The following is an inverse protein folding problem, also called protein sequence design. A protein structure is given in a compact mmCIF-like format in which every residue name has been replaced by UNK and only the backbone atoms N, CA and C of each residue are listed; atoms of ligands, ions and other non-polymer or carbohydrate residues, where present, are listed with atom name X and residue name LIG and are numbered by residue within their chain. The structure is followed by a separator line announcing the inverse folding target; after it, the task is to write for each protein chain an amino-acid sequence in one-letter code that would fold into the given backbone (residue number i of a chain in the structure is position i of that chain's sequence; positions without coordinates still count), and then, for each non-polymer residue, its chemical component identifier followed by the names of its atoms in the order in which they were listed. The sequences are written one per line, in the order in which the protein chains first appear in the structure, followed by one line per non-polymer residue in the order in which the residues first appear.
data_IF_163844588149
#
_entry.id   IF_163844588149
#
_cell.length_a   1.000
_cell.length_b   1.000
_cell.length_c   1.000
_cell.angle_alpha   90.00
_cell.angle_beta   90.00
_cell.angle_gamma   90.00
#
_symmetry.space_group_name_H-M   'P 1'
#
loop_
_entity.id
_entity.type
_entity.pdbx_description
1 polymer ?
#
# COMPACT_ATOMS: atom_id res chain seq x y z
N UNK A 1 -20.35 74.85 -45.53
CA UNK A 1 -20.11 74.61 -43.97
C UNK A 1 -19.79 73.08 -43.91
N UNK A 2 -18.50 73.26 -43.29
CA UNK A 2 -17.41 71.97 -42.60
C UNK A 2 -16.83 70.69 -43.85
N UNK A 3 -15.67 70.62 -43.68
CA UNK A 3 -15.14 69.92 -44.80
C UNK A 3 -14.62 68.39 -43.99
N UNK A 4 -13.75 67.40 -44.58
CA UNK A 4 -12.70 66.39 -44.26
C UNK A 4 -13.92 64.87 -44.03
N UNK A 5 -13.72 64.66 -45.00
CA UNK A 5 -13.21 63.11 -45.49
C UNK A 5 -12.01 63.04 -46.06
N UNK A 6 -11.18 62.72 -44.98
CA UNK A 6 -9.54 62.30 -45.00
C UNK A 6 -8.82 61.84 -43.75
N UNK A 7 -8.54 60.59 -42.92
CA UNK A 7 -7.57 60.01 -42.35
C UNK A 7 -8.32 58.74 -41.76
N UNK A 8 -7.55 57.85 -41.87
CA UNK A 8 -7.54 56.57 -41.40
C UNK A 8 -6.82 55.55 -42.59
N UNK A 9 -6.78 55.52 -43.84
CA UNK A 9 -6.30 54.27 -44.77
C UNK A 9 -4.49 54.59 -44.11
N UNK A 10 -4.48 54.60 -43.36
CA UNK A 10 -2.59 54.77 -42.83
C UNK A 10 -2.11 54.33 -41.72
N UNK A 11 -2.34 52.99 -41.02
CA UNK A 11 -1.84 52.70 -40.02
C UNK A 11 -1.97 50.65 -40.03
N UNK A 12 -2.79 50.32 -41.45
CA UNK A 12 -1.92 48.88 -41.40
C UNK A 12 -0.97 48.61 -42.65
N UNK A 13 -0.41 49.50 -42.80
CA UNK A 13 1.16 48.99 -43.97
C UNK A 13 2.27 49.42 -42.97
N UNK A 14 2.05 49.82 -41.50
CA UNK A 14 3.45 50.02 -40.54
C UNK A 14 3.72 49.07 -39.58
N UNK A 15 2.85 47.77 -39.68
CA UNK A 15 3.27 46.78 -38.52
C UNK A 15 3.77 45.52 -39.71
N UNK A 16 3.72 45.57 -40.65
CA UNK A 16 4.24 44.53 -41.58
C UNK A 16 5.77 44.62 -42.23
N UNK A 17 6.13 45.94 -41.90
CA UNK A 17 7.63 46.45 -42.41
C UNK A 17 8.78 46.28 -40.93
N UNK A 18 8.10 46.32 -40.11
CA UNK A 18 9.12 45.89 -38.92
C UNK A 18 9.51 44.42 -38.69
N UNK A 19 8.64 43.83 -39.48
CA UNK A 19 9.10 42.34 -39.33
C UNK A 19 10.45 41.82 -39.90
N UNK A 20 10.78 42.34 -40.71
CA UNK A 20 11.81 42.00 -42.20
C UNK A 20 13.41 42.94 -42.05
N UNK A 21 13.52 43.41 -40.62
CA UNK A 21 14.60 44.24 -40.40
C UNK A 21 15.29 43.97 -39.06
N UNK A 22 15.28 43.33 -38.57
CA UNK A 22 16.27 42.81 -37.36
C UNK A 22 16.70 41.40 -37.76
N UNK A 23 16.82 41.18 -38.83
CA UNK A 23 17.72 39.61 -39.60
C UNK A 23 18.74 40.28 -39.70
N UNK A 24 19.91 41.07 -38.85
CA UNK A 24 21.03 40.98 -39.54
C UNK A 24 22.16 41.14 -37.94
N UNK A 25 22.81 40.76 -37.94
CA UNK A 25 24.00 40.54 -37.19
C UNK A 25 23.79 39.95 -35.40
N UNK A 26 22.89 38.79 -35.44
CA UNK A 26 23.53 38.04 -34.38
C UNK A 26 24.93 37.12 -34.78
N UNK A 27 26.06 37.86 -34.58
CA UNK A 27 27.12 37.03 -34.73
C UNK A 27 26.79 35.99 -33.70
N UNK A 28 26.93 34.66 -34.52
CA UNK A 28 26.54 33.66 -33.66
C UNK A 28 28.09 33.03 -33.73
N UNK A 29 28.72 33.51 -32.59
CA UNK A 29 29.75 32.92 -31.94
C UNK A 29 29.57 31.55 -32.13
N UNK A 30 29.81 31.02 -32.81
CA UNK A 30 29.90 29.28 -32.76
C UNK A 30 31.35 29.22 -32.64
N UNK A 31 31.45 28.86 -31.29
CA UNK A 31 32.19 28.04 -30.63
C UNK A 31 32.53 27.12 -30.75
N UNK A 32 33.49 26.87 -32.48
CA UNK A 32 33.66 25.31 -33.03
C UNK A 32 34.57 25.29 -31.48
N UNK A 33 33.99 23.96 -30.90
CA UNK A 33 34.56 23.12 -30.17
C UNK A 33 35.87 22.90 -30.46
N UNK A 34 37.16 22.99 -30.21
CA UNK A 34 38.28 22.88 -31.17
C UNK A 34 38.34 21.69 -31.76
N UNK A 35 38.69 21.19 -32.77
CA UNK A 35 39.13 19.86 -33.40
C UNK A 35 39.69 18.38 -32.11
N UNK A 36 40.34 19.25 -31.54
CA UNK A 36 41.22 18.43 -30.71
C UNK A 36 40.41 17.54 -29.48
N UNK A 37 39.62 18.32 -29.14
CA UNK A 37 38.59 18.30 -28.34
C UNK A 37 37.00 17.50 -29.13
N UNK A 38 36.72 17.39 -30.34
CA UNK A 38 36.31 16.66 -31.17
C UNK A 38 36.86 15.23 -31.10
N UNK A 39 38.27 15.13 -31.41
CA UNK A 39 38.41 13.78 -31.76
C UNK A 39 38.92 13.23 -30.30
N UNK A 40 39.00 14.17 -28.68
CA UNK A 40 39.10 13.57 -27.67
C UNK A 40 37.81 12.71 -27.36
N UNK A 41 36.62 13.28 -27.71
CA UNK A 41 35.78 12.87 -26.95
C UNK A 41 35.02 11.32 -27.57
N UNK A 42 35.77 11.06 -29.14
CA UNK A 42 35.48 10.13 -30.22
C UNK A 42 36.00 9.14 -29.68
N UNK A 43 37.34 9.48 -29.51
CA UNK A 43 38.37 8.14 -28.51
C UNK A 43 38.11 7.43 -27.20
N UNK A 44 37.32 8.52 -26.39
CA UNK A 44 36.60 8.27 -25.05
C UNK A 44 35.34 7.73 -25.68
N UNK A 45 34.73 7.80 -26.21
CA UNK A 45 33.44 6.99 -26.67
C UNK A 45 33.80 5.57 -27.19
N UNK A 46 34.64 5.40 -28.14
CA UNK A 46 35.50 3.81 -28.40
C UNK A 46 36.08 3.20 -27.43
N UNK A 47 36.86 3.87 -26.38
CA UNK A 47 37.08 3.53 -25.14
C UNK A 47 36.15 2.98 -24.29
N UNK A 48 35.07 3.93 -24.37
CA UNK A 48 33.72 3.23 -23.04
C UNK A 48 32.79 1.94 -24.16
N UNK A 49 32.62 2.14 -25.01
CA UNK A 49 32.54 1.06 -26.22
C UNK A 49 32.64 -0.68 -26.26
N UNK A 50 34.63 -0.52 -25.76
CA UNK A 50 35.12 -1.58 -25.84
C UNK A 50 35.23 -1.65 -24.49
N UNK A 51 35.22 -1.36 -23.74
CA UNK A 51 35.06 -1.35 -21.81
C UNK A 51 33.74 -2.26 -21.77
N UNK A 52 32.43 -1.57 -22.35
CA UNK A 52 31.18 -2.19 -22.66
C UNK A 52 30.96 -3.57 -22.76
N UNK A 53 31.94 -3.62 -23.65
CA UNK A 53 31.78 -4.92 -24.64
C UNK A 53 32.08 -6.18 -23.44
N UNK A 54 33.71 -5.56 -23.26
CA UNK A 54 34.03 -6.68 -22.44
C UNK A 54 33.29 -6.91 -21.23
N UNK A 55 32.69 -5.46 -19.98
CA UNK A 55 31.99 -6.39 -19.32
C UNK A 55 30.92 -7.06 -19.73
N UNK A 56 30.16 -7.27 -20.75
CA UNK A 56 29.26 -7.97 -21.21
C UNK A 56 29.89 -9.55 -21.48
N UNK A 57 30.90 -9.47 -21.92
CA UNK A 57 31.92 -10.66 -22.09
C UNK A 57 32.03 -11.37 -20.54
N UNK A 58 32.61 -10.94 -19.77
CA UNK A 58 32.81 -10.94 -18.69
C UNK A 58 31.82 -11.22 -17.79
N UNK A 59 30.14 -11.40 -17.94
CA UNK A 59 29.52 -11.22 -17.54
C UNK A 59 28.73 -10.24 -16.15
N UNK A 60 29.12 -9.10 -16.45
CA UNK A 60 29.10 -8.38 -15.58
C UNK A 60 28.32 -6.83 -16.21
N UNK A 61 26.45 -7.60 -16.15
CA UNK A 61 25.91 -6.28 -17.54
C UNK A 61 25.67 -5.07 -16.52
N UNK A 62 25.76 -5.08 -15.60
CA UNK A 62 25.77 -3.34 -14.44
C UNK A 62 26.53 -2.77 -14.88
N UNK A 63 28.29 -3.01 -15.29
CA UNK A 63 29.13 -2.37 -15.69
C UNK A 63 29.12 -1.56 -17.07
N UNK A 64 28.55 -2.59 -18.42
CA UNK A 64 28.11 -2.75 -19.59
C UNK A 64 26.89 -1.24 -19.62
N UNK A 65 26.04 -1.69 -18.74
CA UNK A 65 24.94 -0.15 -18.50
C UNK A 65 25.87 1.04 -18.18
N UNK A 66 26.50 0.73 -17.02
CA UNK A 66 27.29 1.92 -17.18
C UNK A 66 28.30 2.54 -18.07
N UNK A 67 28.84 1.97 -18.68
CA UNK A 67 29.98 2.36 -19.99
C UNK A 67 29.12 3.16 -20.91
N UNK A 68 27.98 2.06 -21.41
CA UNK A 68 26.63 2.56 -22.31
C UNK A 68 26.10 3.97 -22.07
N UNK A 69 25.73 3.68 -20.68
CA UNK A 69 25.25 5.31 -20.24
C UNK A 69 26.03 6.54 -20.28
N UNK A 70 27.49 6.23 -19.56
CA UNK A 70 28.78 6.99 -19.72
C UNK A 70 28.87 7.59 -21.21
N UNK A 71 28.89 6.45 -22.80
CA UNK A 71 29.03 6.88 -23.48
C UNK A 71 28.12 8.06 -24.41
N UNK A 72 26.39 7.42 -23.81
CA UNK A 72 25.63 8.45 -24.23
C UNK A 72 26.22 10.07 -23.47
N UNK A 73 26.49 10.31 -22.20
CA UNK A 73 26.65 11.22 -21.52
C UNK A 73 27.89 12.13 -22.38
N UNK A 74 29.05 11.23 -22.85
CA UNK A 74 29.79 11.61 -23.34
C UNK A 74 29.19 12.66 -24.78
N UNK A 75 28.93 12.08 -25.76
CA UNK A 75 28.19 12.60 -26.90
C UNK A 75 26.98 13.92 -26.87
N UNK A 76 26.50 14.06 -25.54
CA UNK A 76 25.47 14.69 -25.33
C UNK A 76 26.79 16.44 -24.45
N UNK A 77 27.66 15.68 -23.77
CA UNK A 77 28.84 17.01 -23.54
C UNK A 77 29.36 17.35 -24.74
N UNK A 78 29.57 16.93 -25.89
CA UNK A 78 30.48 17.18 -27.00
C UNK A 78 29.34 17.12 -28.02
N UNK A 79 28.52 17.90 -28.48
CA UNK A 79 27.59 17.66 -29.35
C UNK A 79 28.61 17.96 -31.14
N UNK A 80 27.70 16.83 -32.11
CA UNK A 80 28.72 17.14 -33.11
C UNK A 80 28.46 18.47 -33.75
N UNK A 81 29.59 19.10 -34.27
CA UNK A 81 29.69 20.32 -35.15
C UNK A 81 28.38 20.09 -36.28
N UNK A 82 27.41 21.03 -36.45
CA UNK A 82 26.63 21.52 -37.37
C UNK A 82 26.77 20.81 -38.94
N UNK A 83 28.45 20.48 -39.23
CA UNK A 83 28.50 20.18 -40.30
C UNK A 83 28.12 19.03 -40.74
N UNK A 84 27.07 18.48 -41.28
CA UNK A 84 26.95 17.28 -41.46
C UNK A 84 27.56 15.86 -42.73
N UNK A 85 28.94 16.81 -43.11
CA UNK A 85 30.03 16.51 -43.85
C UNK A 85 31.79 15.86 -42.99
N UNK A 86 31.18 15.88 -41.78
CA UNK A 86 32.42 15.53 -40.95
C UNK A 86 31.86 14.13 -40.32
N UNK A 87 33.33 13.19 -40.81
CA UNK A 87 32.90 11.74 -40.91
C UNK A 87 33.49 11.66 -38.87
N UNK A 88 33.96 12.21 -38.72
CA UNK A 88 33.95 12.24 -36.78
C UNK A 88 32.68 12.43 -35.99
N UNK A 89 31.96 13.53 -36.84
CA UNK A 89 30.27 13.51 -36.40
C UNK A 89 29.37 12.27 -36.88
N UNK A 90 29.23 11.82 -38.11
CA UNK A 90 28.76 10.60 -38.31
C UNK A 90 28.84 9.40 -37.53
N UNK A 91 30.48 8.85 -37.47
CA UNK A 91 30.99 8.09 -36.31
C UNK A 91 30.56 7.89 -34.95
N UNK A 92 30.43 9.40 -34.25
CA UNK A 92 29.84 9.59 -32.90
C UNK A 92 28.32 8.86 -33.14
N UNK A 93 27.80 9.45 -33.93
CA UNK A 93 25.76 9.41 -34.08
C UNK A 93 25.98 7.75 -34.09
N UNK A 94 26.84 7.43 -35.03
CA UNK A 94 26.50 5.88 -34.62
C UNK A 94 27.19 5.10 -33.91
N UNK A 95 28.06 5.10 -32.91
CA UNK A 95 28.22 4.95 -31.81
C UNK A 95 26.99 5.16 -30.97
N UNK A 96 26.43 6.53 -30.65
CA UNK A 96 25.61 6.46 -29.78
C UNK A 96 24.09 6.31 -30.08
N UNK A 97 24.14 5.96 -31.12
CA UNK A 97 23.18 5.06 -31.52
C UNK A 97 22.92 3.51 -31.80
N UNK A 98 24.23 3.21 -31.61
CA UNK A 98 24.57 1.54 -31.15
C UNK A 98 24.30 1.33 -29.40
N UNK A 99 25.10 2.33 -28.72
CA UNK A 99 24.93 2.48 -27.50
C UNK A 99 23.20 2.13 -26.76
N UNK A 100 22.66 3.24 -27.14
CA UNK A 100 20.87 3.03 -27.32
C UNK A 100 20.41 2.19 -27.71
N UNK A 101 20.65 1.11 -28.53
CA UNK A 101 20.16 0.29 -28.68
C UNK A 101 20.25 -0.91 -28.22
N UNK A 102 21.49 -1.06 -27.39
CA UNK A 102 22.40 -1.99 -26.84
C UNK A 102 21.85 -2.05 -25.56
N UNK A 103 21.63 -1.01 -24.85
CA UNK A 103 20.96 -0.48 -23.49
C UNK A 103 19.82 -1.01 -23.53
N UNK A 104 18.76 -1.10 -24.74
CA UNK A 104 17.48 -1.29 -25.05
C UNK A 104 17.50 -2.88 -25.05
N UNK A 105 18.38 -3.82 -25.38
CA UNK A 105 18.61 -5.04 -25.52
C UNK A 105 18.77 -5.45 -24.98
N UNK A 106 19.71 -4.80 -23.65
CA UNK A 106 20.03 -5.12 -22.23
C UNK A 106 18.75 -5.05 -20.84
N UNK A 107 18.63 -4.46 -21.40
CA UNK A 107 17.08 -4.01 -20.33
C UNK A 107 16.32 -4.63 -20.65
N UNK A 108 15.76 -5.38 -22.09
CA UNK A 108 14.74 -6.10 -22.21
C UNK A 108 14.95 -7.42 -21.48
N UNK A 109 16.22 -8.15 -21.08
CA UNK A 109 16.56 -9.05 -20.82
C UNK A 109 16.60 -9.45 -19.22
N UNK A 110 16.99 -8.23 -18.90
CA UNK A 110 16.28 -8.03 -17.28
C UNK A 110 15.30 -7.95 -16.70
N UNK A 111 14.86 -8.45 -15.29
CA UNK A 111 13.82 -8.14 -14.83
C UNK A 111 13.69 -8.48 -13.40
N UNK A 112 12.80 -7.53 -12.84
CA UNK A 112 12.52 -7.37 -11.02
C UNK A 112 11.52 -8.33 -10.73
N UNK A 113 11.97 -9.16 -9.55
CA UNK A 113 10.95 -10.06 -9.18
C UNK A 113 10.99 -9.80 -7.74
N UNK A 114 9.55 -10.01 -7.54
CA UNK A 114 8.95 -9.72 -5.41
C UNK A 114 10.10 -11.11 -4.86
N UNK A 115 10.38 -10.48 -3.54
CA UNK A 115 11.32 -11.68 -2.74
C UNK A 115 9.77 -12.59 -2.18
N UNK A 116 10.40 -13.86 -1.52
CA UNK A 116 9.24 -14.45 -1.14
C UNK A 116 8.22 -13.84 -0.09
N UNK A 117 8.79 -12.79 1.01
CA UNK A 117 7.91 -12.24 1.33
C UNK A 117 6.49 -11.57 1.28
N UNK A 118 6.80 -11.14 -0.28
CA UNK A 118 5.64 -10.73 -0.92
C UNK A 118 5.47 -11.59 -1.91
N UNK A 119 5.57 -13.07 -1.91
CA UNK A 119 4.71 -13.94 -2.53
C UNK A 119 3.57 -14.70 -1.53
N UNK A 120 2.61 -15.28 -2.05
CA UNK A 120 1.71 -16.43 -1.06
C UNK A 120 1.50 -17.24 -3.00
N UNK A 121 1.42 -18.77 -2.76
CA UNK A 121 0.79 -19.67 -3.98
C UNK A 121 1.88 -18.97 -4.97
N UNK A 122 3.00 -18.28 -5.39
CA UNK A 122 3.93 -17.98 -6.59
C UNK A 122 3.05 -16.71 -7.12
N UNK A 123 1.79 -16.14 -6.24
CA UNK A 123 1.47 -14.61 -6.57
C UNK A 123 1.37 -13.66 -5.91
N UNK A 124 1.92 -12.36 -6.02
CA UNK A 124 2.77 -11.16 -5.71
C UNK A 124 1.22 -11.09 -4.75
N UNK A 125 1.62 -10.81 -3.52
CA UNK A 125 0.71 -10.51 -2.04
C UNK A 125 0.69 -8.76 -2.09
N UNK A 126 -0.81 -8.32 -1.77
CA UNK A 126 -0.62 -6.72 -1.27
C UNK A 126 -0.25 -6.83 0.08
N UNK A 127 0.65 -5.24 0.95
CA UNK A 127 1.16 -5.13 2.01
C UNK A 127 -0.10 -4.19 2.49
N UNK A 128 0.15 -4.40 3.98
CA UNK A 128 -1.46 -3.46 4.68
C UNK A 128 0.06 -1.46 5.02
N UNK A 129 -0.76 -0.87 4.16
CA UNK A 129 -0.47 0.71 4.48
C UNK A 129 -0.52 1.02 5.91
N UNK A 130 -1.16 1.19 6.95
CA UNK A 130 -1.41 0.91 8.39
C UNK A 130 -0.18 0.09 8.95
N UNK A 131 0.10 -0.63 8.83
CA UNK A 131 1.94 -1.77 9.38
C UNK A 131 2.56 -1.06 8.57
N UNK A 132 2.43 -0.45 7.15
CA UNK A 132 3.60 -0.07 6.11
C UNK A 132 3.92 1.59 7.11
N UNK A 133 3.20 2.47 7.46
CA UNK A 133 3.25 3.89 8.26
C UNK A 133 3.33 3.86 9.62
N UNK A 134 3.43 2.04 10.08
CA UNK A 134 3.55 2.14 12.03
C UNK A 134 5.68 1.50 11.57
N UNK A 135 6.38 1.18 10.34
CA UNK A 135 7.05 0.60 10.27
C UNK A 135 7.17 -1.08 10.59
N UNK A 136 5.55 -1.50 10.12
CA UNK A 136 6.10 -3.25 10.49
C UNK A 136 5.39 -4.07 9.74
N UNK A 137 5.30 -3.55 8.51
CA UNK A 137 4.31 -3.62 7.98
C UNK A 137 5.86 -4.57 6.18
N UNK A 138 5.22 -5.33 5.47
CA UNK A 138 6.54 -5.74 3.99
C UNK A 138 6.95 -4.46 3.97
N UNK A 139 8.38 -4.63 3.86
CA UNK A 139 8.95 -3.43 2.97
C UNK A 139 9.32 -4.14 1.46
N UNK A 140 9.62 -3.19 0.88
CA UNK A 140 9.75 -3.39 -0.53
C UNK A 140 10.81 -4.14 -1.14
N UNK A 141 10.86 -4.90 -1.69
CA UNK A 141 12.00 -6.15 -1.53
C UNK A 141 11.46 -6.72 -3.07
N UNK A 142 13.33 -7.03 -3.76
CA UNK A 142 13.16 -7.33 -5.25
C UNK A 142 14.33 -8.00 -5.35
N UNK A 143 14.36 -8.87 -6.46
CA UNK A 143 15.61 -9.50 -6.92
C UNK A 143 15.96 -9.00 -8.28
N UNK A 144 17.23 -8.93 -8.78
CA UNK A 144 17.18 -8.19 -10.53
C UNK A 144 18.16 -9.39 -10.73
N UNK A 145 16.84 -9.91 -12.10
CA UNK A 145 17.82 -11.31 -12.51
C UNK A 145 18.00 -10.91 -14.28
N UNK A 146 18.56 -11.76 -14.74
CA UNK A 146 18.72 -11.49 -16.39
C UNK A 146 18.32 -12.86 -16.53
N UNK A 147 17.82 -12.68 -18.15
CA UNK A 147 16.76 -13.71 -18.34
C UNK A 147 17.81 -14.38 -20.08
N UNK A 148 18.35 -15.41 -19.48
CA UNK A 148 18.61 -16.24 -20.43
C UNK A 148 17.57 -17.24 -21.30
N UNK A 149 18.26 -17.71 -22.76
CA UNK A 149 17.32 -18.64 -23.19
C UNK A 149 17.05 -20.26 -22.02
N UNK A 150 18.08 -20.21 -21.68
CA UNK A 150 18.00 -21.32 -20.64
C UNK A 150 18.56 -21.33 -19.19
N UNK A 151 17.87 -20.29 -18.91
CA UNK A 151 17.94 -19.86 -17.09
C UNK A 151 17.75 -18.72 -16.73
N UNK A 152 18.15 -18.50 -15.52
CA UNK A 152 18.10 -16.63 -14.72
C UNK A 152 19.74 -16.85 -14.59
N UNK A 153 20.18 -15.57 -14.05
CA UNK A 153 21.29 -15.16 -13.35
C UNK A 153 20.72 -14.03 -12.36
N UNK A 154 21.49 -14.29 -11.54
CA UNK A 154 21.52 -12.92 -11.03
C UNK A 154 22.10 -11.88 -10.86
N UNK A 155 21.75 -10.39 -10.74
CA UNK A 155 22.18 -9.25 -11.53
C UNK A 155 22.77 -8.48 -10.10
N UNK A 156 24.18 -8.67 -9.45
CA UNK A 156 24.87 -7.79 -8.63
C UNK A 156 25.44 -6.09 -8.74
N UNK A 157 25.39 -4.99 -7.86
CA UNK A 157 25.23 -4.21 -8.16
C UNK A 157 24.55 -3.27 -8.87
N UNK A 158 23.52 -3.60 -8.97
CA UNK A 158 22.32 -2.55 -10.13
C UNK A 158 21.86 -1.86 -9.12
N UNK A 159 22.00 -0.68 -9.59
CA UNK A 159 21.36 0.38 -8.90
C UNK A 159 19.71 0.92 -9.16
N UNK A 160 19.01 0.58 -8.46
CA UNK A 160 17.55 0.42 -8.23
C UNK A 160 16.83 1.23 -7.51
N UNK A 161 16.00 2.25 -8.08
CA UNK A 161 15.50 3.61 -7.48
C UNK A 161 14.34 3.33 -6.81
N UNK A 162 13.82 3.79 -5.92
CA UNK A 162 12.26 3.27 -5.23
C UNK A 162 11.57 4.68 -5.23
N UNK A 163 10.68 4.76 -5.45
CA UNK A 163 9.89 5.87 -5.43
C UNK A 163 8.21 5.29 -5.27
N UNK A 164 7.67 6.43 -5.09
CA UNK A 164 5.89 6.64 -4.67
C UNK A 164 5.64 6.80 -6.27
N UNK A 165 4.99 5.58 -6.80
CA UNK A 165 4.28 5.67 -8.03
C UNK A 165 2.53 6.29 -7.45
N UNK A 166 2.24 5.80 -6.69
CA UNK A 166 0.93 6.20 -6.13
C UNK A 166 0.83 6.56 -4.31
N UNK A 167 0.40 7.70 -4.13
CA UNK A 167 0.22 7.78 -2.65
C UNK A 167 1.45 9.01 -2.43
N UNK A 168 2.11 9.50 -1.55
CA UNK A 168 2.98 10.17 -0.71
C UNK A 168 3.50 9.82 0.75
N UNK A 169 4.62 9.56 0.63
CA UNK A 169 5.73 9.58 1.54
C UNK A 169 7.09 9.15 1.48
N UNK A 170 7.68 8.87 2.67
CA UNK A 170 9.35 8.90 2.44
C UNK A 170 9.95 7.21 2.15
N UNK A 171 10.78 6.91 1.07
CA UNK A 171 11.39 5.88 1.00
C UNK A 171 12.73 5.75 0.53
N UNK A 172 13.45 5.19 1.41
CA UNK A 172 15.31 5.40 0.58
C UNK A 172 15.34 5.09 -1.04
N UNK A 173 15.68 6.37 -1.46
CA UNK A 173 14.91 6.49 -3.05
C UNK A 173 15.96 5.90 -3.39
N UNK A 174 17.42 5.11 -3.43
CA UNK A 174 18.51 4.81 -3.77
C UNK A 174 18.88 3.51 -3.23
N UNK A 175 18.77 1.96 -3.62
CA UNK A 175 19.76 1.06 -3.46
C UNK A 175 20.34 0.39 -4.53
N UNK A 176 21.51 -0.22 -3.87
CA UNK A 176 22.35 -0.95 -4.51
C UNK A 176 21.97 -3.10 -4.73
N UNK A 177 21.63 -3.41 -6.02
CA UNK A 177 21.93 -5.11 -5.44
C UNK A 177 23.01 -5.68 -5.01
N UNK A 178 22.44 -6.51 -4.03
CA UNK A 178 23.70 -7.36 -3.01
C UNK A 178 24.37 -8.44 -4.25
N UNK A 179 24.96 -9.17 -3.69
CA UNK A 179 25.80 -10.47 -4.62
C UNK A 179 24.40 -11.85 -4.79
N UNK A 180 23.62 -11.56 -4.33
CA UNK A 180 22.33 -12.28 -4.89
C UNK A 180 21.26 -11.74 -5.43
N UNK A 181 21.59 -10.44 -5.79
CA UNK A 181 20.92 -9.54 -6.92
C UNK A 181 19.68 -8.90 -6.21
N UNK A 182 19.55 -8.88 -4.81
CA UNK A 182 18.38 -8.70 -3.78
C UNK A 182 18.65 -7.40 -3.20
N UNK A 183 17.46 -6.91 -3.57
CA UNK A 183 17.75 -4.99 -3.15
C UNK A 183 16.23 -4.38 -2.38
N UNK A 184 16.57 -3.83 -1.25
CA UNK A 184 15.58 -3.36 -0.52
C UNK A 184 15.49 -2.29 -0.28
N UNK A 185 14.42 -1.40 0.06
CA UNK A 185 14.34 -0.30 0.60
C UNK A 185 13.53 -0.42 2.22
N UNK A 186 13.89 0.87 2.69
CA UNK A 186 13.33 1.14 4.09
C UNK A 186 11.90 2.38 3.46
N UNK A 187 10.73 1.86 3.92
CA UNK A 187 9.82 3.14 4.05
C UNK A 187 9.81 3.77 5.34
N UNK A 188 10.04 5.16 5.42
CA UNK A 188 9.97 5.89 6.83
C UNK A 188 8.52 6.39 7.32
N UNK A 189 7.73 6.86 6.18
CA UNK A 189 6.43 7.44 6.23
C UNK A 189 5.52 7.63 4.84
N UNK A 190 4.46 7.35 5.68
CA UNK A 190 3.54 7.42 4.77
C UNK A 190 2.16 8.50 4.91
N UNK A 191 2.18 9.58 3.96
CA UNK A 191 1.28 10.09 4.39
C UNK A 191 -0.11 10.13 5.01
N UNK A 192 -1.01 9.01 4.24
CA UNK A 192 -2.39 8.67 4.30
C UNK A 192 -2.42 7.33 4.45
N UNK A 193 -3.47 6.54 4.89
CA UNK A 193 -3.46 5.84 5.54
C UNK A 193 -4.83 4.41 4.97
N UNK A 194 -5.62 5.91 4.51
CA UNK A 194 -6.80 5.15 3.94
C UNK A 194 -7.20 5.36 2.56
N UNK A 195 -6.02 5.41 1.59
CA UNK A 195 -5.61 5.36 0.59
C UNK A 195 -4.98 4.33 0.34
N UNK A 196 -4.80 3.28 -0.70
CA UNK A 196 -4.10 2.34 -1.40
C UNK A 196 -2.82 3.52 -1.77
N UNK A 197 -1.74 2.60 -1.44
CA UNK A 197 0.07 3.33 -1.85
C UNK A 197 0.87 2.26 -2.83
N UNK A 198 1.74 2.88 -4.03
CA UNK A 198 2.43 2.11 -4.67
C UNK A 198 3.86 2.19 -4.63
N UNK A 199 4.50 1.62 -4.36
CA UNK A 199 6.22 2.30 -4.41
C UNK A 199 6.45 1.31 -5.45
N UNK A 200 7.03 1.45 -6.47
CA UNK A 200 7.94 1.23 -7.56
C UNK A 200 9.72 1.00 -6.99
N UNK A 201 10.00 0.37 -7.53
CA UNK A 201 11.29 -0.40 -7.85
C UNK A 201 11.45 0.01 -9.14
N UNK A 202 12.28 1.10 -9.82
CA UNK A 202 13.42 1.04 -11.07
C UNK A 202 14.18 0.90 -11.28
N UNK A 203 14.94 0.20 -12.20
CA UNK A 203 16.49 0.03 -12.80
C UNK A 203 16.79 1.60 -12.99
N UNK A 204 17.72 2.00 -12.58
CA UNK A 204 18.34 3.35 -12.75
C UNK A 204 19.69 3.79 -13.24
N UNK A 205 20.02 3.83 -13.76
CA UNK A 205 22.00 3.77 -14.22
C UNK A 205 22.21 5.21 -14.31
N UNK A 206 23.08 6.11 -13.24
CA UNK A 206 23.24 7.42 -13.83
C UNK A 206 24.80 7.35 -13.58
N UNK A 207 25.14 7.89 -14.56
CA UNK A 207 27.05 7.94 -14.63
C UNK A 207 27.22 9.29 -15.34
N UNK A 208 28.02 10.05 -15.29
CA UNK A 208 28.52 11.36 -15.80
C UNK A 208 27.22 12.61 -15.44
N UNK A 209 26.84 11.94 -15.06
CA UNK A 209 25.69 13.50 -14.58
C UNK A 209 23.59 12.53 -15.67
N UNK A 210 23.76 11.68 -16.50
CA UNK A 210 23.11 11.20 -16.99
C UNK A 210 22.56 10.11 -16.50
N UNK A 211 21.19 10.16 -16.71
CA UNK A 211 20.41 9.05 -15.94
C UNK A 211 19.48 8.46 -17.36
N UNK A 212 19.74 7.30 -17.01
CA UNK A 212 18.79 6.33 -17.95
C UNK A 212 17.86 5.52 -17.16
N UNK A 213 16.39 5.93 -17.08
CA UNK A 213 15.62 4.66 -16.73
C UNK A 213 15.11 3.63 -17.24
N UNK A 214 15.31 2.49 -16.77
CA UNK A 214 14.84 1.20 -17.79
C UNK A 214 13.02 1.18 -17.37
N UNK A 215 12.52 1.62 -18.10
CA UNK A 215 10.74 1.36 -17.63
C UNK A 215 10.25 0.61 -18.10
N UNK A 216 10.62 -0.33 -18.32
CA UNK A 216 10.95 -1.84 -18.92
C UNK A 216 10.69 -2.64 -17.44
N UNK A 217 12.11 -2.31 -17.05
CA UNK A 217 12.60 -3.26 -15.53
C UNK A 217 11.81 -2.61 -14.12
N UNK A 218 10.50 -2.93 -14.30
CA UNK A 218 9.96 -2.53 -12.58
C UNK A 218 9.43 -3.03 -12.22
N UNK A 219 8.84 -3.24 -10.79
CA UNK A 219 8.72 -3.97 -9.20
C UNK A 219 7.24 -2.64 -8.88
N UNK A 220 6.00 -3.24 -9.13
CA UNK A 220 5.14 -2.65 -8.03
C UNK A 220 5.00 -3.10 -6.76
N UNK A 221 4.98 -2.42 -5.30
CA UNK A 221 4.59 -2.60 -4.36
C UNK A 221 3.45 -1.93 -3.66
N UNK A 222 2.18 -3.03 -3.82
CA UNK A 222 1.06 -2.20 -3.76
C UNK A 222 0.77 -2.41 -2.32
N UNK A 223 0.73 -1.51 -1.99
CA UNK A 223 -0.11 -1.57 -0.15
C UNK A 223 -1.38 -1.39 0.27
N UNK A 224 -2.40 -1.99 0.55
CA UNK A 224 -3.78 -1.72 0.17
C UNK A 224 -4.30 -1.17 1.80
N UNK A 225 -4.98 0.07 2.01
CA UNK A 225 -5.99 0.31 3.04
C UNK A 225 -6.60 -1.04 3.55
N UNK A 226 -6.46 -1.24 5.09
CA UNK A 226 -7.61 -2.38 5.58
C UNK A 226 -8.79 -2.20 5.46
N UNK A 227 -9.92 -3.60 4.32
CA UNK A 227 -10.94 -3.80 4.22
C UNK A 227 -11.85 -2.73 6.08
N UNK A 228 -12.80 -1.95 5.20
CA UNK A 228 -13.97 -1.58 6.35
C UNK A 228 -14.76 -2.92 6.33
N UNK A 229 -14.35 -3.82 6.92
CA UNK A 229 -15.14 -5.30 6.97
C UNK A 229 -15.05 -5.93 8.44
N UNK A 230 -16.11 -6.10 9.07
CA UNK A 230 -15.95 -6.45 10.38
C UNK A 230 -16.69 -8.11 10.66
N UNK A 231 -16.02 -9.11 11.18
CA UNK A 231 -16.72 -10.33 11.52
C UNK A 231 -17.33 -9.83 13.17
N UNK A 232 -18.79 -10.30 13.19
CA UNK A 232 -19.48 -10.15 14.54
C UNK A 232 -19.42 -11.45 15.33
N UNK A 233 -18.75 -11.55 16.49
CA UNK A 233 -18.69 -12.23 17.18
C UNK A 233 -19.81 -12.01 18.63
N UNK A 234 -20.61 -13.08 19.28
CA UNK A 234 -20.72 -12.59 20.71
C UNK A 234 -21.04 -13.87 21.27
N UNK A 235 -21.02 -14.18 22.92
CA UNK A 235 -21.14 -14.90 23.91
C UNK A 235 -22.22 -14.12 24.31
N UNK A 236 -23.27 -15.08 24.94
CA UNK A 236 -23.69 -14.94 26.09
C UNK A 236 -23.75 -15.77 27.03
N UNK A 237 -23.60 -15.61 28.60
CA UNK A 237 -23.16 -16.82 29.16
C UNK A 237 -23.56 -16.27 30.97
N UNK A 238 -23.62 -17.61 31.82
CA UNK A 238 -23.56 -17.20 33.67
C UNK A 238 -22.28 -16.89 33.96
N UNK A 239 -22.20 -15.71 35.05
CA UNK A 239 -20.91 -15.08 35.52
C UNK A 239 -20.30 -16.04 36.04
N UNK A 240 -19.08 -16.51 35.82
CA UNK A 240 -18.43 -17.41 36.23
C UNK A 240 -18.24 -19.13 35.76
N UNK A 241 -19.62 -18.90 35.02
CA UNK A 241 -19.56 -20.42 34.03
C UNK A 241 -18.28 -20.65 33.43
N UNK A 242 -17.93 -21.73 33.10
CA UNK A 242 -17.14 -22.27 31.99
C UNK A 242 -18.02 -23.44 31.26
N UNK A 243 -19.38 -23.16 31.77
CA UNK A 243 -20.28 -24.51 31.14
C UNK A 243 -20.49 -23.90 29.20
N UNK A 244 -20.70 -24.83 28.41
CA UNK A 244 -21.20 -24.58 26.90
C UNK A 244 -22.18 -23.46 27.43
N UNK A 245 -22.49 -22.45 26.30
CA UNK A 245 -23.12 -21.81 25.86
C UNK A 245 -23.99 -22.11 25.15
N UNK A 246 -25.39 -22.18 24.95
CA UNK A 246 -26.48 -22.62 24.23
C UNK A 246 -26.16 -22.72 22.80
N UNK A 247 -25.84 -23.71 22.03
CA UNK A 247 -25.57 -23.86 20.68
C UNK A 247 -26.82 -22.88 19.73
N UNK A 248 -27.29 -22.08 20.14
CA UNK A 248 -27.91 -21.57 19.21
C UNK A 248 -26.79 -19.84 19.35
N UNK A 249 -27.07 -19.39 17.93
CA UNK A 249 -26.90 -17.89 17.85
C UNK A 249 -26.88 -17.28 18.76
N UNK A 250 -25.92 -16.41 19.43
CA UNK A 250 -26.71 -15.45 20.08
C UNK A 250 -27.34 -13.95 19.94
N UNK A 251 -28.64 -14.13 20.38
CA UNK A 251 -29.29 -12.15 19.69
C UNK A 251 -28.54 -10.96 20.18
N UNK A 252 -27.56 -11.20 20.97
CA UNK A 252 -26.43 -9.91 21.55
C UNK A 252 -25.70 -10.18 19.90
N UNK A 253 -25.18 -10.69 18.71
CA UNK A 253 -24.95 -10.56 17.64
C UNK A 253 -25.65 -9.85 16.75
N UNK A 254 -27.40 -9.83 16.70
CA UNK A 254 -27.97 -8.73 15.88
C UNK A 254 -27.93 -7.84 16.74
N UNK A 255 -28.28 -7.45 17.59
CA UNK A 255 -28.01 -5.94 18.77
C UNK A 255 -26.95 -5.44 18.17
N UNK A 256 -25.61 -6.04 18.34
CA UNK A 256 -24.33 -5.56 17.62
C UNK A 256 -24.31 -5.06 16.37
N UNK A 257 -24.86 -5.87 15.29
CA UNK A 257 -25.09 -5.58 14.04
C UNK A 257 -26.06 -4.14 14.22
N UNK A 258 -26.78 -3.78 14.53
CA UNK A 258 -27.98 -2.85 14.46
C UNK A 258 -27.16 -2.13 14.83
N UNK A 259 -26.54 -2.24 15.94
CA UNK A 259 -26.00 -0.97 16.35
C UNK A 259 -24.93 -0.35 15.72
N UNK A 260 -24.06 -1.22 15.11
CA UNK A 260 -23.31 -1.07 14.41
C UNK A 260 -23.22 -0.18 12.71
N UNK A 261 -25.15 -0.59 12.37
CA UNK A 261 -25.56 -0.27 11.06
C UNK A 261 -25.21 1.28 10.14
N UNK A 262 -24.82 1.73 11.25
CA UNK A 262 -24.68 3.23 10.74
C UNK A 262 -23.10 3.67 10.74
N UNK A 263 -21.95 2.51 11.23
CA UNK A 263 -20.68 2.80 10.69
C UNK A 263 -20.19 2.98 9.49
N UNK A 264 -20.92 2.33 8.70
CA UNK A 264 -20.22 2.05 7.22
C UNK A 264 -18.78 1.21 7.26
N UNK A 265 -19.34 0.22 8.14
CA UNK A 265 -18.73 -1.30 8.10
C UNK A 265 -19.37 -2.07 7.96
N UNK A 266 -19.30 -3.39 6.63
CA UNK A 266 -19.43 -3.77 5.92
C UNK A 266 -19.30 -5.23 7.42
N UNK A 267 -20.68 -5.49 7.61
CA UNK A 267 -20.67 -6.60 9.02
C UNK A 267 -20.49 -8.01 8.42
N UNK A 268 -20.00 -8.99 8.98
CA UNK A 268 -20.06 -10.42 9.02
C UNK A 268 -20.40 -11.02 10.45
N UNK A 269 -21.89 -11.36 10.79
CA UNK A 269 -22.51 -12.04 12.19
C UNK A 269 -22.01 -13.33 11.85
N UNK A 270 -21.80 -13.61 12.67
CA UNK A 270 -21.33 -15.61 12.98
C UNK A 270 -22.83 -16.14 12.95
N UNK A 271 -22.60 -17.05 12.35
CA UNK A 271 -23.70 -18.08 12.54
C UNK A 271 -23.71 -18.79 13.61
N UNK A 272 -25.07 -19.39 13.99
CA UNK A 272 -24.35 -20.41 14.90
C UNK A 272 -23.61 -21.74 14.60
N UNK A 273 -22.77 -21.64 15.21
CA UNK A 273 -22.16 -22.83 15.37
C UNK A 273 -22.43 -24.26 15.55
N UNK A 274 -21.90 -25.87 14.77
CA UNK A 274 -22.06 -27.07 15.00
C UNK A 274 -21.55 -27.65 16.18
N UNK A 275 -20.67 -26.79 16.66
CA UNK A 275 -20.12 -26.72 17.97
C UNK A 275 -19.73 -25.57 18.82
N UNK A 276 -20.69 -25.92 19.88
CA UNK A 276 -20.93 -24.63 20.68
C UNK A 276 -19.83 -24.64 21.77
N UNK A 277 -18.91 -25.77 22.28
CA UNK A 277 -18.14 -25.84 23.38
C UNK A 277 -16.93 -25.05 22.27
N UNK A 278 -16.72 -25.41 21.34
CA UNK A 278 -15.27 -25.12 20.41
C UNK A 278 -15.50 -23.50 20.39
N UNK A 279 -16.78 -22.65 20.15
CA UNK A 279 -16.98 -21.56 19.58
C UNK A 279 -16.86 -20.62 21.04
N UNK A 280 -17.42 -20.92 21.80
CA UNK A 280 -17.11 -20.35 23.12
C UNK A 280 -15.50 -20.39 23.67
N UNK A 281 -14.74 -21.27 23.47
CA UNK A 281 -13.79 -21.30 23.78
C UNK A 281 -12.72 -20.53 22.68
N UNK A 282 -13.15 -20.74 21.35
CA UNK A 282 -12.07 -19.67 20.27
C UNK A 282 -12.98 -17.76 20.64
N UNK A 283 -14.20 -17.90 21.17
CA UNK A 283 -14.11 -16.58 21.39
C UNK A 283 -13.66 -15.76 22.38
N UNK A 284 -13.40 -16.84 23.69
CA UNK A 284 -12.62 -16.28 25.02
C UNK A 284 -11.47 -16.51 24.60
N UNK A 285 -10.44 -17.38 23.68
CA UNK A 285 -9.37 -17.24 23.64
C UNK A 285 -9.15 -15.57 22.47
N UNK A 286 -9.96 -15.51 21.54
CA UNK A 286 -9.81 -14.07 21.08
C UNK A 286 -9.83 -12.91 22.07
N UNK A 287 -10.97 -12.78 22.93
CA UNK A 287 -11.98 -11.98 23.87
C UNK A 287 -9.95 -11.78 24.74
N UNK A 288 -9.66 -13.10 25.04
CA UNK A 288 -8.21 -12.85 26.38
C UNK A 288 -7.24 -12.45 25.19
N UNK A 289 -7.02 -12.27 24.01
CA UNK A 289 -6.21 -11.18 22.88
C UNK A 289 -5.23 -12.10 22.42
N UNK A 290 -5.31 -13.62 22.19
CA UNK A 290 -5.02 -14.26 21.56
C UNK A 290 -4.83 -14.07 20.07
N UNK A 291 -3.95 -13.63 19.39
CA UNK A 291 -3.72 -13.45 18.06
C UNK A 291 -3.99 -14.77 17.11
N UNK A 292 -4.01 -15.90 17.11
CA UNK A 292 -4.18 -17.23 16.61
C UNK A 292 -5.52 -17.32 16.34
N UNK A 293 -6.25 -16.97 17.62
CA UNK A 293 -7.77 -17.19 17.68
C UNK A 293 -8.39 -15.92 16.62
N UNK A 294 -7.98 -14.53 16.71
CA UNK A 294 -8.78 -13.39 16.28
C UNK A 294 -8.19 -14.06 14.93
N UNK A 295 -7.20 -14.48 13.81
CA UNK A 295 -6.96 -14.70 12.88
C UNK A 295 -7.73 -16.15 12.08
N UNK A 296 -8.15 -16.88 13.36
CA UNK A 296 -8.79 -17.77 12.60
C UNK A 296 -10.60 -17.28 12.67
N UNK A 297 -10.71 -16.76 13.48
CA UNK A 297 -11.94 -16.26 13.51
C UNK A 297 -12.17 -14.99 12.60
N UNK A 298 -11.21 -14.51 12.15
CA UNK A 298 -11.47 -13.98 10.74
C UNK A 298 -11.71 -14.65 9.40
N UNK A 299 -10.65 -15.41 9.17
CA UNK A 299 -10.70 -16.46 8.47
C UNK A 299 -11.92 -16.85 8.31
N UNK A 300 -12.29 -17.78 8.98
CA UNK A 300 -13.79 -18.53 8.74
C UNK A 300 -15.00 -17.52 8.46
N UNK A 301 -14.84 -16.02 8.23
CA UNK A 301 -16.04 -15.35 7.73
C UNK A 301 -15.64 -14.98 6.32
N UNK A 302 -14.42 -15.20 6.12
CA UNK A 302 -14.07 -15.35 4.39
C UNK A 302 -15.27 -15.92 3.47
N UNK A 303 -15.70 -14.73 2.84
CA UNK A 303 -16.74 -14.96 1.58
C UNK A 303 -16.51 -14.15 0.31
N UNK A 304 -16.82 -15.19 -0.92
CA UNK A 304 -16.30 -13.74 -1.98
C UNK A 304 -14.71 -13.46 -2.34
N UNK A 305 -13.76 -13.84 -1.36
CA UNK A 305 -12.45 -13.44 -1.60
C UNK A 305 -11.91 -12.06 -0.40
N UNK A 306 -13.00 -12.02 0.51
CA UNK A 306 -12.62 -10.56 1.21
C UNK A 306 -12.43 -11.23 2.94
N UNK A 307 -11.63 -11.16 3.14
CA UNK A 307 -11.10 -11.12 4.87
C UNK A 307 -11.37 -9.64 6.04
N UNK A 308 -12.61 -10.00 6.51
CA UNK A 308 -12.70 -8.77 7.15
C UNK A 308 -11.23 -8.82 7.86
N UNK A 309 -11.17 -7.27 8.63
CA UNK A 309 -9.78 -6.41 9.05
C UNK A 309 -10.58 -6.75 10.46
N UNK A 310 -11.12 -6.87 10.88
CA UNK A 310 -11.86 -6.72 12.01
C UNK A 310 -12.70 -7.40 12.78
N UNK A 311 -12.69 -7.48 14.27
CA UNK A 311 -13.23 -8.42 14.73
C UNK A 311 -13.64 -7.99 15.96
N UNK A 312 -15.37 -7.84 16.09
CA UNK A 312 -15.99 -7.60 16.96
C UNK A 312 -16.78 -8.25 17.58
N UNK A 313 -16.52 -8.14 19.47
CA UNK A 313 -16.24 -8.90 20.25
C UNK A 313 -17.21 -8.99 21.37
N UNK A 314 -18.81 -8.99 21.22
CA UNK A 314 -19.61 -8.96 22.58
C UNK A 314 -19.99 -10.11 23.43
N UNK A 315 -19.18 -9.68 24.96
CA UNK A 315 -19.81 -10.69 25.95
C UNK A 315 -20.77 -10.00 26.69
N UNK A 316 -21.88 -10.82 27.07
CA UNK A 316 -22.88 -10.70 28.14
C UNK A 316 -23.03 -11.51 29.25
N UNK A 317 -22.94 -11.15 30.33
CA UNK A 317 -22.44 -11.76 31.68
C UNK A 317 -24.08 -11.80 32.44
N UNK A 318 -24.62 -12.77 32.66
CA UNK A 318 -25.81 -12.74 33.83
C UNK A 318 -25.36 -13.51 35.18
N UNK A 319 -26.21 -13.04 35.92
CA UNK A 319 -25.76 -12.98 37.86
C UNK A 319 -26.93 -14.43 37.76
N UNK A 320 -26.72 -15.13 38.54
CA UNK A 320 -27.79 -16.24 38.93
C UNK A 320 -29.12 -15.43 39.55
N UNK A 321 -30.39 -15.85 39.23
CA UNK A 321 -31.23 -15.33 39.52
C UNK A 321 -31.67 -15.41 41.36
N UNK A 322 -31.99 -13.72 41.77
CA UNK A 322 -32.53 -13.66 43.07
C UNK A 322 -33.94 -13.62 43.39
N UNK A 323 -34.48 -14.35 44.57
CA UNK A 323 -35.86 -14.50 44.76
C UNK A 323 -35.70 -13.34 45.98
N UNK A 324 -37.25 -12.48 45.31
CA UNK A 324 -37.01 -10.86 46.06
C UNK A 324 -38.17 -11.53 47.18
N UNK A 325 -37.73 -11.18 48.49
CA UNK A 325 -37.49 -10.96 49.97
C UNK A 325 -37.59 -9.40 50.42
N UNK A 326 -39.17 -9.23 50.44
CA UNK A 326 -39.37 -7.68 51.20
C UNK A 326 -40.39 -7.93 52.62
N UNK A 327 -40.06 -7.53 53.64
CA UNK A 327 -40.45 -7.41 54.82
C UNK A 327 -40.65 -9.23 55.04
N UNK A 328 -39.22 -9.84 55.43
CA UNK A 328 -39.61 -11.30 55.33
C UNK A 328 -40.41 -12.16 54.77
N UNK A 329 -41.36 -11.76 53.82
CA UNK A 329 -41.97 -12.40 52.55
C UNK A 329 -41.77 -12.37 51.31
N UNK A 330 -41.26 -13.96 50.83
CA UNK A 330 -41.01 -14.14 49.97
C UNK A 330 -41.87 -14.01 48.70
N UNK A 331 -41.75 -13.52 47.75
CA UNK A 331 -42.59 -12.98 46.69
C UNK A 331 -41.87 -13.60 45.15
N UNK A 332 -42.65 -14.46 44.40
CA UNK A 332 -42.25 -15.38 43.17
C UNK A 332 -41.97 -14.25 41.98
N UNK A 333 -40.76 -12.95 42.60
CA UNK A 333 -40.36 -12.34 41.68
C UNK A 333 -39.20 -12.67 41.63
N UNK A 334 -38.41 -13.00 40.37
CA UNK A 334 -37.05 -13.15 40.70
C UNK A 334 -36.11 -11.95 39.72
N UNK A 335 -35.31 -11.55 40.07
CA UNK A 335 -34.04 -10.57 39.27
C UNK A 335 -33.03 -10.87 39.27
N UNK A 336 -32.43 -10.80 38.00
CA UNK A 336 -31.21 -10.99 37.41
C UNK A 336 -30.34 -10.20 37.36
N UNK A 337 -28.91 -9.98 37.40
CA UNK A 337 -28.38 -8.70 36.86
C UNK A 337 -27.21 -9.14 35.73
N UNK A 338 -27.22 -8.19 34.41
CA UNK A 338 -26.68 -8.83 33.74
C UNK A 338 -25.14 -7.83 32.87
N UNK A 339 -24.16 -8.14 32.82
CA UNK A 339 -23.28 -7.26 32.44
C UNK A 339 -22.88 -7.36 31.08
N UNK A 340 -22.50 -6.32 29.99
CA UNK A 340 -21.94 -6.69 28.77
C UNK A 340 -20.17 -5.91 28.41
N UNK A 341 -19.78 -6.36 27.95
CA UNK A 341 -18.41 -5.79 27.64
C UNK A 341 -18.76 -6.21 25.98
N UNK A 342 -17.89 -4.90 25.49
CA UNK A 342 -17.48 -4.82 23.67
C UNK A 342 -16.39 -4.52 23.67
N UNK A 343 -15.25 -5.28 22.62
CA UNK A 343 -14.31 -4.79 22.08
C UNK A 343 -13.92 -5.68 20.57
N UNK A 344 -13.54 -4.24 20.23
CA UNK A 344 -13.04 -4.38 18.82
C UNK A 344 -11.73 -4.43 18.21
N UNK A 345 -11.48 -5.55 17.92
CA UNK A 345 -9.84 -5.74 17.59
C UNK A 345 -9.55 -6.16 15.87
N UNK A 346 -8.52 -5.66 15.83
CA UNK A 346 -7.91 -5.69 14.07
C UNK A 346 -7.59 -7.12 13.99
N UNK A 347 -6.76 -7.52 12.75
CA UNK A 347 -6.29 -8.93 12.59
C UNK A 347 -5.32 -9.09 12.71
N UNK A 348 -4.42 -8.08 13.83
CA UNK A 348 -3.20 -8.25 14.14
C UNK A 348 -3.22 -8.97 15.94
N UNK A 349 -4.41 -8.66 15.91
CA UNK A 349 -4.78 -8.80 17.68
C UNK A 349 -4.76 -7.73 18.40
N UNK A 350 -4.30 -6.21 18.02
CA UNK A 350 -4.50 -5.33 18.64
C UNK A 350 -5.93 -4.64 19.08
N UNK A 351 -6.00 -3.83 20.00
CA UNK A 351 -7.65 -3.42 19.98
C UNK A 351 -7.70 -2.15 19.70
N UNK A 352 -8.41 -2.02 18.68
CA UNK A 352 -9.03 -0.95 17.86
C UNK A 352 -10.09 0.00 18.93
N UNK A 353 -11.18 -0.36 19.32
CA UNK A 353 -11.89 -0.03 20.54
C UNK A 353 -12.60 -0.60 21.27
N UNK A 354 -12.76 -0.27 22.24
CA UNK A 354 -13.30 -1.14 23.84
C UNK A 354 -14.04 -0.49 24.05
N UNK A 355 -15.68 -1.05 24.84
CA UNK A 355 -16.97 0.09 25.29
C UNK A 355 -16.67 -0.29 26.51
N UNK A 356 -17.08 0.98 27.36
CA UNK A 356 -17.21 0.70 29.14
C UNK A 356 -18.19 -0.18 29.20
N UNK A 357 -17.78 -1.08 30.30
CA UNK A 357 -18.80 -2.04 30.88
C UNK A 357 -20.14 -1.54 31.36
N UNK A 358 -21.23 -2.17 30.25
CA UNK A 358 -22.63 -2.06 30.74
C UNK A 358 -23.38 -2.95 31.39
N UNK A 359 -24.65 -2.50 32.81
CA UNK A 359 -25.06 -3.05 33.46
C UNK A 359 -26.93 -2.91 32.80
N UNK A 360 -26.84 -3.98 33.25
CA UNK A 360 -28.73 -3.87 32.99
C UNK A 360 -29.10 -4.67 34.32
N UNK A 361 -30.58 -4.64 34.74
CA UNK A 361 -31.30 -5.58 35.59
C UNK A 361 -32.52 -6.04 34.60
N UNK A 362 -33.00 -7.39 34.89
CA UNK A 362 -34.11 -7.96 34.93
C UNK A 362 -34.77 -8.33 35.88
N UNK A 363 -36.26 -8.21 35.68
CA UNK A 363 -37.35 -9.41 36.76
C UNK A 363 -38.17 -10.31 35.64
N UNK A 364 -38.55 -11.14 36.29
CA UNK A 364 -39.61 -12.22 36.04
C UNK A 364 -40.13 -12.47 36.92
N UNK A 365 -40.96 -13.65 36.90
CA UNK A 365 -42.26 -14.22 37.38
C UNK A 365 -41.44 -15.39 37.54
N UNK A 366 -40.40 -16.19 36.99
CA UNK A 366 -39.60 -17.05 37.24
C UNK A 366 -38.26 -16.95 37.12
N UNK A 367 -36.92 -17.26 37.55
CA UNK A 367 -35.42 -17.57 37.23
C UNK A 367 -35.34 -17.29 35.69
N UNK A 368 -35.67 -17.75 34.98
CA UNK A 368 -35.71 -18.21 33.47
C UNK A 368 -36.38 -16.57 32.81
N UNK A 369 -37.20 -16.01 32.84
CA UNK A 369 -37.57 -14.73 32.71
C UNK A 369 -36.96 -13.95 33.31
N UNK A 370 -36.40 -13.90 34.47
CA UNK A 370 -35.53 -12.63 34.75
C UNK A 370 -34.26 -13.11 33.87
N UNK A 371 -33.84 -14.04 34.06
CA UNK A 371 -32.47 -13.87 33.09
C UNK A 371 -32.57 -13.39 31.54
N UNK A 372 -33.87 -14.18 31.25
CA UNK A 372 -33.93 -13.43 29.85
C UNK A 372 -34.62 -11.98 29.59
N UNK A 373 -35.09 -11.34 30.66
CA UNK A 373 -35.56 -9.90 30.88
C UNK A 373 -33.71 -9.02 31.15
N UNK A 374 -32.99 -10.09 31.67
CA UNK A 374 -31.75 -9.12 32.25
C UNK A 374 -31.12 -8.88 30.49
N UNK A 375 -30.97 -10.06 30.29
CA UNK A 375 -30.33 -10.25 28.77
C UNK A 375 -31.00 -9.37 27.34
N UNK A 376 -32.27 -9.02 27.64
CA UNK A 376 -32.96 -8.27 26.68
C UNK A 376 -32.78 -6.99 27.01
N UNK A 377 -32.74 -6.43 28.24
CA UNK A 377 -31.77 -4.78 28.58
C UNK A 377 -30.65 -4.89 27.93
N UNK A 378 -29.56 -5.69 28.52
CA UNK A 378 -27.89 -5.63 28.17
C UNK A 378 -28.01 -5.22 26.49
N UNK A 379 -28.89 -5.87 25.76
CA UNK A 379 -28.77 -6.15 24.16
C UNK A 379 -29.37 -4.74 23.52
N UNK A 380 -29.92 -4.02 24.30
CA UNK A 380 -30.90 -3.08 23.93
C UNK A 380 -30.08 -1.85 24.47
N UNK A 381 -29.90 -2.02 25.82
CA UNK A 381 -28.07 -0.99 25.80
C UNK A 381 -27.50 -0.86 24.84
N UNK A 382 -26.52 -2.10 24.68
CA UNK A 382 -25.43 -2.36 23.60
C UNK A 382 -26.09 -2.08 22.37
N UNK A 383 -27.00 -1.92 21.97
CA UNK A 383 -27.42 -1.57 20.44
C UNK A 383 -27.37 -0.09 20.58
N UNK A 384 -28.16 0.62 22.25
CA UNK A 384 -28.47 2.22 22.34
C UNK A 384 -27.14 2.53 22.08
N UNK A 385 -25.72 2.13 22.63
CA UNK A 385 -24.44 2.39 23.07
C UNK A 385 -23.76 2.38 21.79
N UNK A 386 -23.92 1.07 20.98
CA UNK A 386 -22.85 1.50 19.78
C UNK A 386 -23.66 2.67 18.60
N UNK A 387 -25.07 2.78 18.44
CA UNK A 387 -25.30 3.76 17.97
C UNK A 387 -25.30 5.13 18.25
N UNK A 388 -25.49 5.32 19.49
CA UNK A 388 -24.76 7.06 19.69
C UNK A 388 -23.59 6.69 19.82
N UNK A 389 -22.70 6.15 19.60
CA UNK A 389 -21.01 6.33 19.51
C UNK A 389 -20.67 5.69 18.23
N UNK A 390 -21.39 5.93 17.28
CA UNK A 390 -21.02 5.01 15.79
C UNK A 390 -20.32 6.14 15.07
N UNK A 391 -19.87 7.36 15.15
CA UNK A 391 -18.57 8.33 14.81
C UNK A 391 -17.55 7.96 15.31
N UNK A 392 -17.61 7.69 16.74
CA UNK A 392 -15.96 7.37 17.41
C UNK A 392 -15.91 6.28 16.65
N UNK A 393 -16.99 4.67 16.76
CA UNK A 393 -16.72 3.44 16.33
C UNK A 393 -15.98 3.91 15.14
N UNK A 394 -16.66 4.48 14.34
CA UNK A 394 -16.13 4.70 12.60
C UNK A 394 -14.75 4.88 12.70
N UNK A 395 -14.51 5.81 12.73
CA UNK A 395 -12.77 6.48 13.50
C UNK A 395 -12.07 4.80 13.65
N UNK A 396 -12.75 3.98 14.84
CA UNK A 396 -11.89 3.17 15.06
C UNK A 396 -11.52 2.18 13.55
N UNK A 397 -12.18 1.92 12.75
CA UNK A 397 -12.17 1.26 11.70
C UNK A 397 -11.13 1.88 10.30
N UNK A 398 -10.74 3.41 10.88
CA UNK A 398 -9.75 3.79 10.09
C UNK A 398 -8.35 3.81 10.31
#
# INVERSE_FOLDING_TARGET
MNPAKERGRGMRAKAAVLAAAAAAITIAVVSAVPASAQSAGLLTMRELRAAADEAMDTNHPVEALRHLVALLAVDEESPAGTNAADPAADERRELARKADAELAAIGARLTLEPMDEWLAGGTQIAGNVRDLAKGAGLMPSARLVVNYDFGKAVVADAPIRFAFADGIGEVTGRSVSDSSGVVSAVVRSVARTDKPVVIRAVLAVTERGKTRVFREVFLDFTYLPAVRAARVMALETASGSQGPAAGARSPLVDAVSRGLSRSGVELFPADASSDPQAYQAAFLAAFGGSREAVASALAAAASGGRLPSYLVMALAEYEEPRRMVYQGKTYDIYTSNARGQLRIVRSDGSVAASRPALSARGQGGSPEAAIQAALAAIRAQTEKDLSEHSGDIARSFD
#
